data_IF_367991156423
#
_entry.id   IF_367991156423
#
_cell.length_a   1.000
_cell.length_b   1.000
_cell.length_c   1.000
_cell.angle_alpha   90.00
_cell.angle_beta   90.00
_cell.angle_gamma   90.00
#
_symmetry.space_group_name_H-M   'P 1'
#
loop_
_entity.id
_entity.type
_entity.pdbx_description
1 polymer ?
#
# COMPACT_ATOMS: atom_id res chain seq x y z
N UNK A 1 7.45 -1.00 35.50
CA UNK A 1 7.92 -1.81 34.28
C UNK A 1 8.66 -2.82 34.92
N UNK A 2 7.98 -4.30 34.32
CA UNK A 2 8.82 -5.51 35.00
C UNK A 2 9.85 -5.57 34.58
N UNK A 3 11.28 -6.30 35.35
CA UNK A 3 12.44 -6.39 34.15
C UNK A 3 12.24 -7.37 33.68
N UNK A 4 12.82 -7.16 32.21
CA UNK A 4 12.36 -8.20 31.35
C UNK A 4 13.47 -9.73 31.82
N UNK A 5 14.15 -9.47 32.85
CA UNK A 5 14.71 -10.97 33.13
C UNK A 5 14.40 -11.58 34.08
N UNK A 6 14.27 -13.31 33.95
CA UNK A 6 13.40 -14.13 34.34
C UNK A 6 14.31 -14.58 35.33
N UNK A 7 13.84 -14.48 37.01
CA UNK A 7 15.19 -15.04 38.04
C UNK A 7 14.61 -16.69 37.81
N UNK A 8 15.98 -17.23 38.22
CA UNK A 8 16.40 -18.78 38.52
C UNK A 8 15.23 -19.35 38.66
N UNK A 9 14.31 -18.89 40.11
CA UNK A 9 13.28 -19.63 40.88
C UNK A 9 12.26 -19.54 39.55
N UNK A 10 11.93 -18.79 38.90
CA UNK A 10 10.71 -18.36 37.67
C UNK A 10 11.09 -19.82 36.83
N UNK A 11 12.35 -19.83 36.44
CA UNK A 11 12.59 -20.57 35.54
C UNK A 11 12.64 -22.45 35.58
N UNK A 12 12.46 -22.46 37.48
CA UNK A 12 12.80 -23.61 37.82
C UNK A 12 11.33 -24.02 38.04
N UNK A 13 10.48 -23.14 38.19
CA UNK A 13 8.46 -23.34 38.48
C UNK A 13 8.19 -23.40 37.14
N UNK A 14 9.09 -23.05 35.90
CA UNK A 14 8.37 -23.25 34.51
C UNK A 14 9.19 -24.81 34.13
N UNK A 15 10.15 -25.22 34.58
CA UNK A 15 10.44 -26.56 34.25
C UNK A 15 9.58 -27.43 35.01
N UNK A 16 9.83 -26.94 36.22
CA UNK A 16 8.73 -28.17 37.08
C UNK A 16 7.09 -28.03 36.63
N UNK A 17 6.65 -27.17 36.14
CA UNK A 17 5.06 -26.92 35.38
C UNK A 17 5.21 -27.64 34.01
N UNK A 18 6.47 -28.15 33.19
CA UNK A 18 6.35 -28.58 32.15
C UNK A 18 6.81 -30.06 32.47
N UNK A 19 7.29 -30.09 33.34
CA UNK A 19 7.31 -31.39 33.88
C UNK A 19 6.37 -32.64 34.32
N UNK A 20 5.47 -31.49 34.74
CA UNK A 20 4.23 -32.00 35.14
C UNK A 20 2.97 -32.32 34.54
N UNK A 21 3.30 -31.54 33.47
CA UNK A 21 2.23 -31.80 32.22
C UNK A 21 2.65 -32.71 31.37
N UNK A 22 3.91 -33.07 31.60
CA UNK A 22 4.46 -33.79 30.48
C UNK A 22 4.31 -35.75 31.49
N UNK A 23 4.45 -35.34 32.45
CA UNK A 23 4.07 -36.37 33.19
C UNK A 23 2.43 -36.85 32.74
N UNK A 24 1.43 -36.05 33.40
CA UNK A 24 0.34 -36.25 32.95
C UNK A 24 -0.12 -36.78 31.54
N UNK A 25 0.78 -36.49 30.19
CA UNK A 25 0.58 -36.87 29.33
C UNK A 25 0.90 -38.13 29.20
N UNK A 26 2.05 -39.03 29.46
CA UNK A 26 2.96 -40.17 29.81
C UNK A 26 1.73 -41.09 30.21
N UNK A 27 1.87 -41.94 29.14
CA UNK A 27 1.10 -43.56 29.76
C UNK A 27 2.07 -44.02 30.22
N UNK A 28 1.59 -45.20 31.35
CA UNK A 28 1.98 -45.92 32.00
C UNK A 28 3.40 -47.33 31.39
N UNK A 29 2.61 -47.62 30.18
CA UNK A 29 3.50 -47.75 28.99
C UNK A 29 4.59 -47.28 28.02
N UNK A 30 4.58 -46.07 28.15
CA UNK A 30 5.38 -45.29 27.64
C UNK A 30 6.82 -45.65 28.58
N UNK A 31 8.17 -46.37 27.98
CA UNK A 31 9.26 -46.35 28.29
C UNK A 31 10.24 -45.54 29.11
N UNK A 32 9.38 -46.01 30.39
CA UNK A 32 10.76 -45.24 31.59
C UNK A 32 11.85 -46.10 31.73
N UNK A 33 12.89 -45.18 31.30
CA UNK A 33 13.93 -46.25 31.72
C UNK A 33 14.81 -47.21 32.44
N UNK A 34 13.61 -48.68 31.89
CA UNK A 34 14.25 -49.63 32.97
C UNK A 34 15.67 -49.94 32.36
N UNK A 35 16.49 -49.77 32.75
CA UNK A 35 17.87 -50.75 32.62
C UNK A 35 17.59 -51.95 33.49
N UNK A 36 16.90 -52.67 32.78
CA UNK A 36 16.98 -54.24 33.15
C UNK A 36 18.08 -54.96 32.59
N UNK A 37 18.90 -55.27 33.14
CA UNK A 37 19.64 -56.42 33.03
C UNK A 37 19.24 -57.02 32.13
N UNK A 38 20.42 -57.08 31.01
CA UNK A 38 21.09 -58.22 29.88
C UNK A 38 22.00 -58.61 30.75
N UNK A 39 22.25 -59.94 31.33
CA UNK A 39 23.40 -60.76 31.70
C UNK A 39 24.34 -60.94 30.44
N UNK A 40 25.25 -60.45 30.14
CA UNK A 40 26.74 -61.19 29.64
C UNK A 40 26.75 -60.94 27.90
N UNK A 41 26.79 -59.98 27.27
CA UNK A 41 28.45 -60.04 26.35
C UNK A 41 28.76 -58.85 26.05
N UNK A 42 30.63 -59.31 26.49
CA UNK A 42 31.75 -58.92 25.59
C UNK A 42 32.09 -57.16 26.45
N UNK A 43 33.54 -57.19 26.36
CA UNK A 43 33.68 -55.81 26.50
C UNK A 43 34.08 -55.20 24.99
N UNK A 44 32.60 -54.57 24.61
CA UNK A 44 32.73 -53.49 23.64
C UNK A 44 31.80 -52.41 23.74
N UNK A 45 31.94 -51.68 24.90
CA UNK A 45 31.05 -50.45 25.52
C UNK A 45 31.54 -49.18 24.47
N UNK A 46 30.45 -49.82 23.12
CA UNK A 46 30.17 -48.23 23.19
C UNK A 46 29.04 -47.76 23.57
N UNK A 47 29.52 -46.72 23.91
CA UNK A 47 28.26 -45.53 24.64
C UNK A 47 27.02 -45.02 23.92
N UNK A 48 25.89 -46.26 24.11
CA UNK A 48 24.73 -45.55 23.45
C UNK A 48 24.59 -44.89 24.81
N UNK A 49 24.76 -43.29 24.64
CA UNK A 49 23.78 -42.37 25.36
C UNK A 49 22.49 -43.39 25.08
N UNK A 50 21.97 -43.75 26.65
CA UNK A 50 20.75 -44.09 26.80
C UNK A 50 20.23 -42.50 27.28
N UNK A 51 19.43 -42.38 26.33
CA UNK A 51 18.48 -41.34 26.62
C UNK A 51 17.50 -41.08 27.74
N UNK A 52 18.00 -40.02 28.30
CA UNK A 52 16.98 -40.07 29.64
C UNK A 52 15.59 -39.57 29.41
N UNK A 53 14.84 -39.94 28.91
CA UNK A 53 13.71 -39.31 28.52
C UNK A 53 12.34 -39.27 29.75
N UNK A 54 13.08 -39.10 30.57
CA UNK A 54 12.76 -38.52 32.33
C UNK A 54 12.06 -37.02 32.05
N UNK A 55 13.15 -36.53 31.38
CA UNK A 55 13.08 -34.98 31.34
C UNK A 55 12.29 -34.46 30.30
N UNK A 56 11.23 -33.27 30.40
CA UNK A 56 10.52 -32.97 29.70
C UNK A 56 11.13 -31.86 28.86
N UNK A 57 11.42 -32.07 27.28
CA UNK A 57 11.58 -31.82 26.33
C UNK A 57 12.32 -30.10 26.55
N UNK A 58 13.66 -29.61 26.54
CA UNK A 58 13.51 -28.19 27.09
C UNK A 58 13.11 -27.16 25.39
N UNK A 59 12.17 -26.47 25.65
CA UNK A 59 11.62 -25.81 24.52
C UNK A 59 13.05 -24.90 23.76
N UNK A 60 12.66 -24.79 22.39
CA UNK A 60 14.22 -24.67 21.47
C UNK A 60 14.55 -23.48 21.88
N UNK A 61 15.51 -23.29 22.23
CA UNK A 61 15.98 -22.02 22.47
C UNK A 61 16.01 -21.24 21.08
N UNK A 62 15.31 -19.52 21.48
CA UNK A 62 15.38 -19.07 20.40
C UNK A 62 16.37 -18.81 19.67
N UNK A 63 16.42 -19.35 18.01
CA UNK A 63 17.33 -19.74 17.04
C UNK A 63 18.09 -18.58 16.51
N UNK A 64 17.43 -17.23 17.29
CA UNK A 64 17.53 -15.48 16.72
C UNK A 64 18.87 -15.07 17.33
N UNK A 65 19.42 -15.17 16.28
CA UNK A 65 20.94 -14.64 16.90
C UNK A 65 20.78 -12.95 17.83
N UNK A 66 21.62 -12.69 18.84
CA UNK A 66 21.38 -11.72 19.62
C UNK A 66 21.38 -10.03 19.19
N UNK A 67 21.85 -10.00 17.92
CA UNK A 67 21.57 -9.30 16.80
C UNK A 67 20.31 -9.02 16.85
N UNK A 68 19.75 -9.94 15.72
CA UNK A 68 18.38 -10.12 15.58
C UNK A 68 17.42 -9.64 16.36
N UNK A 69 17.65 -10.00 17.97
CA UNK A 69 16.83 -9.77 18.76
C UNK A 69 16.93 -8.23 19.39
N UNK A 70 18.14 -8.27 19.58
CA UNK A 70 18.44 -6.44 19.84
C UNK A 70 17.86 -5.22 18.70
N UNK A 71 17.99 -5.95 18.12
CA UNK A 71 17.58 -5.43 16.19
C UNK A 71 15.72 -5.26 16.32
N UNK A 72 15.36 -5.77 16.60
CA UNK A 72 14.14 -6.51 16.81
C UNK A 72 13.48 -5.63 17.81
N UNK A 73 14.35 -5.68 19.04
CA UNK A 73 13.71 -4.49 20.22
C UNK A 73 13.75 -3.18 19.90
N UNK A 74 14.56 -2.12 18.82
CA UNK A 74 14.96 -1.62 18.54
C UNK A 74 14.05 -1.22 17.96
N UNK A 75 13.48 -1.54 16.86
CA UNK A 75 12.82 -1.42 15.38
C UNK A 75 11.59 -1.32 16.60
N UNK A 76 10.52 -2.19 17.21
CA UNK A 76 9.42 -2.71 17.80
C UNK A 76 9.76 -1.33 18.98
N UNK A 77 11.27 -0.55 19.80
CA UNK A 77 10.71 0.66 20.75
C UNK A 77 10.33 2.02 19.22
N UNK A 78 11.09 2.06 18.47
CA UNK A 78 11.24 2.60 17.27
C UNK A 78 9.53 3.07 16.59
N UNK A 79 9.03 1.81 16.31
CA UNK A 79 7.90 2.11 16.18
C UNK A 79 7.08 2.47 16.50
N UNK A 80 6.82 2.20 18.33
CA UNK A 80 5.75 2.42 19.31
C UNK A 80 6.00 4.36 19.63
N UNK A 81 7.23 4.68 19.37
CA UNK A 81 7.27 5.70 19.72
C UNK A 81 7.31 6.87 18.20
N UNK A 82 7.14 6.29 16.84
CA UNK A 82 6.41 6.87 15.73
C UNK A 82 5.14 6.63 15.87
N UNK A 83 4.56 5.91 16.15
CA UNK A 83 2.89 5.69 16.37
C UNK A 83 2.74 7.07 17.50
N UNK A 84 3.07 6.85 18.59
CA UNK A 84 2.76 7.84 19.64
C UNK A 84 2.63 9.29 19.04
N UNK A 85 4.14 9.35 18.58
CA UNK A 85 4.22 10.85 18.25
C UNK A 85 3.36 11.11 16.34
N UNK A 86 3.02 10.10 15.60
CA UNK A 86 1.78 9.86 14.28
C UNK A 86 0.70 10.49 15.03
N UNK A 87 0.83 10.11 16.65
CA UNK A 87 -1.05 10.10 16.87
C UNK A 87 -1.06 11.89 17.55
N UNK A 88 0.06 12.45 18.32
CA UNK A 88 0.50 13.70 18.76
C UNK A 88 0.14 14.29 17.42
N UNK A 89 0.62 14.47 16.25
CA UNK A 89 0.68 15.11 15.44
C UNK A 89 -0.38 15.30 14.47
N UNK A 90 -0.72 14.43 14.17
CA UNK A 90 -2.40 14.12 13.47
C UNK A 90 -3.37 14.19 14.83
N UNK A 91 -3.31 14.61 16.08
CA UNK A 91 -4.40 15.23 16.69
C UNK A 91 -3.85 16.56 17.37
N UNK A 92 -3.08 17.18 16.81
CA UNK A 92 -2.90 18.51 17.30
C UNK A 92 -3.71 19.27 16.56
N UNK A 93 -4.20 20.06 17.18
CA UNK A 93 -5.50 21.27 17.06
C UNK A 93 -4.74 22.29 16.20
N UNK A 94 -5.54 22.88 14.95
CA UNK A 94 -4.96 24.12 14.32
C UNK A 94 -4.80 25.23 15.85
N UNK A 95 -4.00 25.46 15.93
CA UNK A 95 -3.43 26.75 16.74
C UNK A 95 -4.11 28.35 16.61
N UNK A 96 -4.21 28.96 17.43
CA UNK A 96 -4.92 29.94 17.43
C UNK A 96 -4.63 31.26 15.93
N UNK A 97 -2.96 31.02 16.02
CA UNK A 97 -2.43 31.62 14.98
C UNK A 97 -2.38 30.91 13.51
N UNK A 98 -2.59 29.52 13.61
CA UNK A 98 -2.95 28.89 12.22
C UNK A 98 -4.26 29.11 11.68
N UNK A 99 -5.45 29.43 12.69
CA UNK A 99 -6.74 29.72 12.23
C UNK A 99 -6.91 31.53 11.66
N UNK A 100 -6.35 32.20 12.35
CA UNK A 100 -6.71 33.47 12.18
C UNK A 100 -5.86 33.35 10.98
N UNK A 101 -4.31 32.54 10.59
CA UNK A 101 -4.06 32.48 9.11
C UNK A 101 -4.75 32.08 8.14
N UNK A 102 -5.57 30.90 8.07
CA UNK A 102 -6.21 30.46 7.24
C UNK A 102 -7.71 31.16 6.70
N UNK A 103 -8.07 31.99 8.11
CA UNK A 103 -9.49 33.02 7.89
C UNK A 103 -8.83 33.83 7.12
N UNK A 104 -7.75 34.38 7.19
CA UNK A 104 -7.12 35.69 6.04
C UNK A 104 -6.99 34.84 4.72
N UNK A 105 -6.48 33.95 4.75
CA UNK A 105 -6.26 33.44 3.45
C UNK A 105 -7.74 33.06 2.79
N UNK A 106 -8.35 32.69 3.38
CA UNK A 106 -9.67 32.30 2.38
C UNK A 106 -10.60 33.84 2.62
N UNK A 107 -10.80 34.67 3.32
CA UNK A 107 -10.81 36.12 2.89
C UNK A 107 -10.51 36.12 1.51
N UNK A 108 -9.03 36.49 1.62
CA UNK A 108 -7.96 37.42 0.52
C UNK A 108 -8.26 36.40 -0.73
N UNK A 109 -8.92 34.68 -1.04
CA UNK A 109 -8.93 34.31 -2.12
C UNK A 109 -10.51 34.36 -2.26
N UNK A 110 -11.18 34.79 -1.31
CA UNK A 110 -12.85 35.26 -1.98
C UNK A 110 -12.89 36.69 -2.19
N UNK A 111 -12.31 37.33 -1.85
CA UNK A 111 -12.11 39.08 -2.21
C UNK A 111 -11.41 38.75 -4.04
N UNK A 112 -10.48 37.71 -4.24
CA UNK A 112 -9.92 37.95 -5.61
C UNK A 112 -10.90 37.50 -6.48
N UNK A 113 -12.07 36.12 -5.87
CA UNK A 113 -12.53 35.70 -6.94
C UNK A 113 -14.12 36.54 -7.13
N UNK A 114 -14.12 37.79 -5.99
CA UNK A 114 -15.33 38.91 -5.73
C UNK A 114 -14.86 39.66 -7.30
N UNK A 115 -13.45 40.35 -6.88
CA UNK A 115 -13.36 41.08 -8.01
C UNK A 115 -13.03 40.33 -9.30
N UNK A 116 -12.64 39.02 -9.40
CA UNK A 116 -12.66 38.89 -10.79
C UNK A 116 -13.98 38.35 -11.50
N UNK A 117 -14.80 38.52 -10.94
CA UNK A 117 -16.13 38.10 -10.96
C UNK A 117 -16.81 39.31 -11.29
N UNK A 118 -16.25 40.56 -10.58
CA UNK A 118 -16.91 42.20 -11.43
C UNK A 118 -16.70 42.23 -12.47
N UNK A 119 -15.03 41.96 -12.68
CA UNK A 119 -14.41 42.25 -13.89
C UNK A 119 -15.10 41.33 -15.10
N UNK A 120 -15.22 40.70 -14.77
CA UNK A 120 -16.12 39.72 -16.15
C UNK A 120 -17.43 39.96 -16.07
N UNK A 121 -18.04 40.62 -15.09
CA UNK A 121 -20.11 40.84 -15.31
C UNK A 121 -19.56 42.43 -16.72
N UNK A 122 -18.41 43.17 -15.57
CA UNK A 122 -18.36 44.39 -16.21
C UNK A 122 -18.54 44.88 -17.91
N UNK A 123 -17.26 43.44 -18.20
CA UNK A 123 -16.73 43.62 -19.75
C UNK A 123 -17.87 43.18 -20.26
N UNK A 124 -18.42 41.98 -19.83
CA UNK A 124 -19.56 41.42 -20.43
C UNK A 124 -21.11 42.86 -21.11
N UNK A 125 -21.25 43.72 -19.67
CA UNK A 125 -21.86 44.76 -19.62
C UNK A 125 -21.45 45.91 -21.35
N UNK A 126 -20.04 46.14 -20.94
CA UNK A 126 -19.13 47.01 -21.75
C UNK A 126 -19.69 46.39 -23.76
N UNK A 127 -19.32 45.07 -23.65
CA UNK A 127 -19.41 44.07 -25.07
C UNK A 127 -20.94 44.26 -25.15
N UNK A 128 -21.89 44.03 -24.29
CA UNK A 128 -23.38 44.08 -24.68
C UNK A 128 -23.15 45.47 -25.60
N UNK A 129 -23.37 46.38 -24.71
CA UNK A 129 -23.13 47.45 -24.98
C UNK A 129 -22.33 48.17 -26.61
N UNK A 130 -21.63 48.15 -26.69
CA UNK A 130 -20.73 48.07 -27.98
C UNK A 130 -21.26 47.26 -28.75
N UNK A 131 -21.71 45.88 -28.68
CA UNK A 131 -22.67 45.18 -29.82
C UNK A 131 -23.89 46.13 -30.27
N UNK A 132 -24.97 46.43 -28.76
CA UNK A 132 -25.55 47.27 -29.63
C UNK A 132 -25.49 48.71 -29.92
N UNK A 133 -24.71 49.31 -29.77
CA UNK A 133 -24.53 50.24 -30.23
C UNK A 133 -23.32 50.16 -32.10
N UNK A 134 -22.90 48.71 -32.29
CA UNK A 134 -22.54 48.81 -33.38
C UNK A 134 -23.56 48.29 -34.49
N UNK A 135 -24.93 47.85 -34.07
CA UNK A 135 -25.84 47.58 -34.09
C UNK A 135 -26.81 48.52 -35.21
N UNK A 136 -26.55 50.17 -34.52
CA UNK A 136 -27.36 51.47 -34.84
C UNK A 136 -26.74 52.10 -35.74
N UNK A 137 -24.98 51.59 -36.02
CA UNK A 137 -24.30 52.41 -37.33
C UNK A 137 -24.30 52.08 -38.49
N UNK A 138 -24.38 50.85 -38.48
CA UNK A 138 -24.57 50.01 -39.96
C UNK A 138 -25.76 49.75 -40.90
N UNK A 139 -26.13 50.47 -41.89
CA UNK A 139 -27.21 50.37 -42.18
C UNK A 139 -26.70 48.65 -43.14
N UNK A 140 -27.48 47.28 -43.37
CA UNK A 140 -27.37 46.10 -43.97
C UNK A 140 -26.78 45.96 -45.37
N UNK A 141 -25.28 46.15 -45.25
CA UNK A 141 -25.03 45.75 -46.82
C UNK A 141 -24.07 44.59 -46.67
N UNK A 142 -25.21 43.96 -47.02
CA UNK A 142 -24.97 42.28 -47.78
C UNK A 142 -24.05 42.34 -48.99
N UNK A 143 -22.51 42.06 -48.61
CA UNK A 143 -21.56 42.02 -49.74
C UNK A 143 -20.45 41.33 -49.56
N UNK A 144 -20.67 39.90 -50.14
CA UNK A 144 -18.76 39.39 -50.73
C UNK A 144 -18.81 38.70 -49.26
N UNK A 145 -19.21 37.69 -48.71
CA UNK A 145 -18.56 36.41 -48.51
C UNK A 145 -18.03 35.99 -49.51
N UNK A 146 -16.11 36.15 -49.69
CA UNK A 146 -15.13 35.41 -50.27
C UNK A 146 -14.91 33.82 -49.61
N UNK A 147 -15.86 32.61 -50.58
CA UNK A 147 -15.69 31.29 -50.31
C UNK A 147 -13.98 31.28 -50.14
N UNK A 148 -12.98 31.20 -49.46
CA UNK A 148 -11.99 30.51 -49.59
C UNK A 148 -11.92 28.94 -49.14
N UNK A 149 -11.55 28.15 -50.35
CA UNK A 149 -11.54 27.07 -49.97
C UNK A 149 -11.43 25.92 -49.22
N UNK A 150 -11.90 25.17 -48.65
CA UNK A 150 -11.81 24.04 -47.50
C UNK A 150 -11.06 22.85 -48.16
N UNK A 151 -9.59 23.09 -47.15
CA UNK A 151 -8.96 21.70 -47.31
C UNK A 151 -9.94 20.79 -46.68
N UNK A 152 -10.59 18.99 -47.96
CA UNK A 152 -10.90 17.77 -47.23
C UNK A 152 -9.77 17.03 -46.46
N UNK A 153 -9.98 17.82 -44.97
CA UNK A 153 -9.21 16.60 -43.91
C UNK A 153 -10.73 16.81 -43.16
N UNK A 154 -11.49 15.79 -42.13
CA UNK A 154 -12.48 15.43 -41.47
C UNK A 154 -12.11 16.32 -40.21
N UNK A 155 -13.12 17.41 -40.25
CA UNK A 155 -13.14 18.01 -39.09
C UNK A 155 -13.51 17.71 -37.86
N UNK A 156 -12.55 16.96 -36.91
CA UNK A 156 -12.93 16.57 -35.93
C UNK A 156 -13.66 17.66 -34.82
N UNK A 157 -14.87 16.78 -34.45
CA UNK A 157 -15.80 17.49 -33.73
C UNK A 157 -15.15 18.40 -32.61
N UNK A 158 -15.46 19.12 -32.04
CA UNK A 158 -14.89 20.26 -31.30
C UNK A 158 -14.45 19.51 -29.34
N UNK A 159 -15.79 18.58 -29.25
CA UNK A 159 -15.77 17.78 -28.45
C UNK A 159 -14.92 16.45 -28.53
N UNK A 160 -14.57 16.26 -29.60
CA UNK A 160 -13.52 14.91 -30.19
C UNK A 160 -12.64 15.80 -29.84
N UNK A 161 -11.85 16.71 -30.21
CA UNK A 161 -10.71 17.60 -29.85
C UNK A 161 -10.16 17.85 -28.33
N UNK A 162 -11.10 18.03 -27.79
CA UNK A 162 -11.42 18.21 -25.93
C UNK A 162 -10.82 16.82 -25.57
N UNK A 163 -11.07 15.86 -26.23
CA UNK A 163 -11.36 14.02 -25.42
C UNK A 163 -9.66 14.03 -25.50
N UNK A 164 -9.31 14.21 -27.27
CA UNK A 164 -7.74 13.51 -27.47
C UNK A 164 -6.89 14.11 -26.32
N UNK A 165 -6.87 15.24 -25.93
CA UNK A 165 -5.89 15.96 -25.25
C UNK A 165 -6.08 15.45 -23.75
N UNK A 166 -7.27 15.00 -23.15
CA UNK A 166 -7.58 14.58 -22.11
C UNK A 166 -7.26 12.70 -21.98
N UNK A 167 -7.26 12.09 -22.32
CA UNK A 167 -6.91 10.97 -22.66
C UNK A 167 -5.58 10.64 -23.37
N UNK A 168 -4.69 9.92 -22.07
CA UNK A 168 -3.15 9.93 -22.43
C UNK A 168 -2.92 8.37 -22.64
N UNK A 169 -3.20 7.87 -23.70
CA UNK A 169 -2.97 6.21 -24.47
C UNK A 169 -1.49 6.32 -24.21
N UNK A 170 -1.29 5.00 -23.26
CA UNK A 170 -0.18 4.28 -22.77
C UNK A 170 0.17 3.97 -24.79
N UNK A 171 1.20 3.87 -25.30
CA UNK A 171 1.97 2.94 -26.63
C UNK A 171 1.84 1.25 -25.90
N UNK A 172 1.45 0.80 -26.50
CA UNK A 172 1.67 -0.83 -26.27
C UNK A 172 2.79 -1.71 -26.64
N UNK A 173 3.33 -0.92 -27.04
CA UNK A 173 5.29 -0.63 -27.24
C UNK A 173 5.75 -0.58 -26.10
N UNK A 174 5.06 -0.07 -24.65
CA UNK A 174 5.81 -0.09 -23.16
C UNK A 174 5.43 -1.33 -22.84
N UNK A 175 4.04 -2.03 -22.70
CA UNK A 175 3.23 -2.68 -22.31
C UNK A 175 3.90 -4.16 -22.53
N UNK A 176 4.43 -4.51 -24.23
CA UNK A 176 5.38 -5.75 -24.40
C UNK A 176 6.48 -5.83 -23.59
N UNK A 177 7.17 -4.94 -23.55
CA UNK A 177 8.63 -5.53 -23.03
C UNK A 177 8.24 -6.08 -21.74
N UNK A 178 7.53 -5.42 -20.84
CA UNK A 178 7.32 -5.50 -19.34
C UNK A 178 6.29 -7.48 -19.69
N UNK A 179 5.84 -7.16 -20.47
CA UNK A 179 4.88 -8.79 -20.71
C UNK A 179 5.97 -9.90 -21.11
N UNK A 180 6.84 -9.59 -22.20
CA UNK A 180 7.77 -10.97 -22.30
C UNK A 180 8.78 -10.93 -21.00
N UNK A 181 9.47 -10.20 -20.69
CA UNK A 181 10.33 -9.89 -19.52
C UNK A 181 9.93 -10.88 -18.52
N UNK A 182 8.41 -10.66 -17.98
CA UNK A 182 8.02 -11.22 -17.16
C UNK A 182 7.70 -12.79 -17.42
N UNK A 183 7.71 -13.32 -18.84
CA UNK A 183 7.23 -14.48 -18.67
C UNK A 183 8.45 -15.67 -19.33
N UNK A 184 9.78 -14.94 -19.22
CA UNK A 184 10.85 -15.73 -19.22
C UNK A 184 11.17 -16.46 -18.27
N UNK A 185 10.68 -16.38 -17.28
CA UNK A 185 11.17 -16.56 -16.20
C UNK A 185 10.17 -17.37 -14.94
N UNK A 186 9.27 -17.65 -15.69
CA UNK A 186 8.18 -18.86 -15.09
C UNK A 186 7.67 -19.27 -16.15
N UNK A 187 8.14 -20.80 -16.34
CA UNK A 187 7.42 -21.89 -16.96
C UNK A 187 6.43 -22.09 -16.80
N UNK A 188 5.24 -21.76 -16.98
CA UNK A 188 3.97 -22.35 -17.00
C UNK A 188 2.74 -22.21 -18.53
N UNK A 189 2.61 -23.39 -18.98
CA UNK A 189 1.71 -23.83 -19.91
C UNK A 189 0.64 -23.21 -20.23
N UNK A 190 0.16 -22.56 -20.98
CA UNK A 190 -1.62 -22.32 -21.14
C UNK A 190 -2.08 -22.43 -22.92
N UNK A 191 -2.89 -23.91 -22.10
CA UNK A 191 -3.92 -24.31 -23.20
C UNK A 191 -4.72 -23.17 -23.35
N UNK A 192 -5.42 -22.54 -24.76
CA UNK A 192 -6.73 -22.80 -25.85
C UNK A 192 -7.57 -21.79 -25.15
N UNK A 193 -8.01 -20.37 -25.88
CA UNK A 193 -9.01 -20.93 -27.03
C UNK A 193 -9.32 -19.02 -27.17
N UNK A 194 -9.05 -19.03 -28.53
CA UNK A 194 -9.60 -18.04 -29.10
C UNK A 194 -10.68 -18.08 -29.85
N UNK A 195 -11.75 -17.18 -29.38
CA UNK A 195 -13.21 -17.49 -29.64
C UNK A 195 -13.54 -15.42 -30.42
N UNK A 196 -13.56 -15.62 -31.77
CA UNK A 196 -13.57 -14.69 -32.13
C UNK A 196 -14.98 -14.59 -32.67
N UNK A 197 -15.61 -13.87 -32.30
CA UNK A 197 -17.15 -13.13 -32.78
C UNK A 197 -17.30 -12.28 -33.20
N UNK A 198 -17.02 -11.77 -34.16
CA UNK A 198 -17.84 -10.77 -35.60
C UNK A 198 -18.88 -11.15 -35.96
N UNK A 199 -19.74 -10.10 -35.50
CA UNK A 199 -21.21 -10.04 -36.06
C UNK A 199 -21.77 -8.80 -35.19
N UNK A 200 -21.27 -7.88 -36.55
CA UNK A 200 -22.48 -7.05 -37.93
C UNK A 200 -23.56 -7.63 -37.43
N UNK A 201 -24.81 -6.83 -36.92
CA UNK A 201 -25.34 -5.67 -37.27
C UNK A 201 -27.07 -6.43 -37.43
N UNK A 202 -28.14 -5.15 -37.67
CA UNK A 202 -28.04 -4.05 -37.85
C UNK A 202 -28.84 -3.55 -36.72
#
# INVERSE_FOLDING_TARGET
MSSGFVTTEELEELRKRRQEQWEKVRRPDDPVGFSSCVPNAGPHFSYHKSIVLSEAPEPEVCNKSLYEQLRDNKEAKQAEIDEAKKFKNMIRGIDEDESDFLARVSELKSEQLRKAKKEEEDALKEAAIARSKQNLIEPPTISQLKVVPKDDRPQQSKQAAILSSAIKRKSWVASFYIRVHFFANEGFNWIGTYASRNSLEP
#
